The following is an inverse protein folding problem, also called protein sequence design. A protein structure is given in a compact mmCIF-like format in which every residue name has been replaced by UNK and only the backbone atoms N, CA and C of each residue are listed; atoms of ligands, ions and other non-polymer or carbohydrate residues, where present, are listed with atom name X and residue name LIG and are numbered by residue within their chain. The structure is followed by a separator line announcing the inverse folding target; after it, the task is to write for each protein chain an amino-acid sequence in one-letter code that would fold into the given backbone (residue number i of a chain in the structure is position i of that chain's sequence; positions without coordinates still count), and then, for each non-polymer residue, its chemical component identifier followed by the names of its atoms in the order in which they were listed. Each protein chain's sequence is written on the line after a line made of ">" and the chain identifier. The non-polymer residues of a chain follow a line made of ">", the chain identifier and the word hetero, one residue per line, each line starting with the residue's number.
data_IF_762441200576
#
_entry.id   IF_762441200576
#
_cell.length_a   1.000
_cell.length_b   1.000
_cell.length_c   1.000
_cell.angle_alpha   90.00
_cell.angle_beta   90.00
_cell.angle_gamma   90.00
#
_symmetry.space_group_name_H-M   'P 1'
#
loop_
_entity.id
_entity.type
_entity.pdbx_description
1 polymer ?
#
# COMPACT_ATOMS: atom_id res chain seq x y z
N UNK A 1 -11.21 17.54 1.64
CA UNK A 1 -11.88 16.35 0.70
C UNK A 1 -9.91 15.31 0.48
N UNK A 2 -8.84 16.15 1.36
CA UNK A 2 -7.66 15.27 1.45
C UNK A 2 -7.24 14.62 2.92
N UNK A 3 -8.22 15.59 3.41
CA UNK A 3 -7.88 14.94 5.32
C UNK A 3 -8.53 13.75 4.72
N UNK A 4 -9.99 13.11 4.75
CA UNK A 4 -10.78 12.09 4.93
C UNK A 4 -9.84 11.22 4.32
N UNK A 5 -9.04 10.99 3.51
CA UNK A 5 -8.28 9.90 2.79
C UNK A 5 -7.05 9.65 3.48
N UNK A 6 -6.15 10.83 4.02
CA UNK A 6 -5.49 10.71 4.76
C UNK A 6 -5.81 9.91 6.00
N UNK A 7 -6.90 10.07 6.38
CA UNK A 7 -7.50 9.44 7.96
C UNK A 7 -7.79 7.91 7.70
N UNK A 8 -8.57 7.87 6.46
CA UNK A 8 -8.92 6.29 6.04
C UNK A 8 -7.72 5.44 6.10
N UNK A 9 -6.32 6.35 4.94
CA UNK A 9 -5.14 5.52 5.16
C UNK A 9 -4.17 5.68 6.64
N UNK A 10 -4.56 6.16 7.60
CA UNK A 10 -4.16 5.70 8.59
C UNK A 10 -4.50 4.65 9.60
N UNK A 11 -5.86 4.49 9.32
CA UNK A 11 -6.18 3.80 10.56
C UNK A 11 -6.41 2.55 9.88
N UNK A 12 -6.20 2.59 8.12
CA UNK A 12 -6.18 1.42 7.41
C UNK A 12 -4.67 1.08 7.71
N UNK A 13 -3.96 1.55 7.55
CA UNK A 13 -2.76 1.44 8.39
C UNK A 13 -2.27 0.76 9.28
N UNK A 14 -3.15 1.28 10.96
CA UNK A 14 -2.87 1.04 11.96
C UNK A 14 -4.04 -0.18 11.79
N UNK A 15 -5.10 -0.55 11.46
CA UNK A 15 -5.62 -2.13 11.30
C UNK A 15 -4.13 -3.24 11.28
N UNK A 16 -3.99 -2.58 9.56
CA UNK A 16 -2.70 -3.60 9.42
C UNK A 16 -1.81 -4.05 10.27
N UNK A 17 -0.91 -3.11 10.90
CA UNK A 17 -0.21 -3.25 11.81
C UNK A 17 -0.68 -3.68 13.35
N UNK A 18 -1.94 -3.60 13.31
CA UNK A 18 -2.83 -4.55 14.09
C UNK A 18 -2.36 -5.86 14.46
N UNK A 19 -2.73 -6.12 13.12
CA UNK A 19 -2.67 -7.37 12.68
C UNK A 19 -1.35 -8.22 12.23
N UNK A 20 -0.39 -7.83 12.93
CA UNK A 20 0.94 -8.14 12.68
C UNK A 20 1.66 -7.68 11.44
N UNK A 21 1.09 -6.84 10.18
CA UNK A 21 1.25 -6.82 9.08
C UNK A 21 2.06 -5.35 9.23
N UNK A 22 3.63 -5.43 8.89
CA UNK A 22 4.53 -4.18 8.90
C UNK A 22 4.09 -3.32 7.80
N UNK A 23 3.39 -2.36 7.33
CA UNK A 23 3.33 -1.38 6.29
C UNK A 23 4.29 -0.05 6.35
N UNK A 24 5.22 -0.89 4.76
CA UNK A 24 6.13 0.21 4.94
C UNK A 24 5.74 1.26 4.26
N UNK A 25 6.81 2.01 3.70
CA UNK A 25 6.47 3.75 3.56
C UNK A 25 5.87 3.06 2.17
N UNK A 26 6.73 2.71 0.71
CA UNK A 26 6.19 2.09 -0.25
C UNK A 26 4.83 1.63 -0.25
N UNK A 27 4.36 1.16 0.51
CA UNK A 27 2.98 0.66 -0.01
C UNK A 27 1.97 1.76 0.46
N UNK A 28 2.07 3.00 1.37
CA UNK A 28 1.35 4.11 1.29
C UNK A 28 1.68 4.47 0.20
N UNK A 29 2.77 4.76 -0.49
CA UNK A 29 3.06 5.43 -1.73
C UNK A 29 2.25 5.13 -2.62
N UNK A 30 2.51 3.87 -2.94
CA UNK A 30 1.78 3.00 -3.89
C UNK A 30 -0.13 3.47 -3.91
N UNK A 31 -0.40 3.99 -2.75
CA UNK A 31 -2.16 3.84 -2.56
C UNK A 31 -1.87 4.86 -2.64
N UNK A 32 -1.04 6.05 -2.41
CA UNK A 32 -1.08 7.49 -3.03
C UNK A 32 -1.29 7.93 -4.35
N UNK A 33 -0.37 7.05 -4.91
CA UNK A 33 -0.26 7.56 -6.52
C UNK A 33 -1.78 7.21 -7.38
N UNK A 34 -2.13 5.96 -7.19
CA UNK A 34 -3.63 5.59 -7.07
C UNK A 34 -4.44 6.43 -7.08
N UNK A 35 -4.89 7.49 -5.47
CA UNK A 35 -5.57 8.38 -5.57
C UNK A 35 -5.21 9.44 -5.97
N UNK A 36 -4.32 9.93 -6.25
CA UNK A 36 -3.76 10.96 -6.85
C UNK A 36 -3.96 11.01 -8.52
N UNK A 37 -4.54 9.83 -9.30
CA UNK A 37 -4.77 9.47 -10.92
C UNK A 37 -3.46 9.41 -11.53
N UNK A 38 -2.34 8.97 -10.68
CA UNK A 38 -0.75 9.18 -11.09
C UNK A 38 -0.51 7.91 -12.24
N UNK A 39 -0.98 6.33 -11.48
CA UNK A 39 -1.45 5.69 -12.11
C UNK A 39 -2.62 4.88 -11.78
N UNK A 40 -3.10 3.68 -12.79
CA UNK A 40 -4.07 3.20 -13.18
C UNK A 40 -4.19 2.31 -12.11
N UNK A 41 -5.47 1.47 -11.75
CA UNK A 41 -5.75 0.85 -10.98
C UNK A 41 -4.67 -0.70 -11.39
N UNK A 42 -5.05 -1.10 -12.79
CA UNK A 42 -4.43 -2.09 -13.53
C UNK A 42 -2.60 -1.69 -12.71
N UNK A 43 -2.01 -0.79 -12.75
CA UNK A 43 -0.63 -0.69 -12.80
C UNK A 43 -0.33 -0.80 -11.31
N UNK A 44 -1.46 -0.48 -10.32
CA UNK A 44 -0.95 -0.21 -8.83
C UNK A 44 -1.25 -1.94 -8.51
N UNK A 45 -2.44 -2.93 -9.37
CA UNK A 45 -2.69 -4.17 -8.98
C UNK A 45 -1.38 -4.95 -9.48
N UNK A 46 -0.22 -4.66 -10.97
CA UNK A 46 1.19 -5.01 -11.01
C UNK A 46 2.23 -4.86 -10.35
N UNK A 47 1.88 -3.61 -9.75
CA UNK A 47 3.27 -3.01 -8.72
C UNK A 47 2.67 -4.09 -7.42
N UNK A 48 1.90 -3.92 -7.12
CA UNK A 48 1.14 -4.54 -5.81
C UNK A 48 1.54 -6.14 -5.47
N UNK A 49 1.50 -6.70 -6.85
CA UNK A 49 1.74 -8.34 -7.10
C UNK A 49 3.06 -8.42 -7.00
N UNK A 50 4.06 -7.60 -7.74
CA UNK A 50 5.42 -7.53 -8.07
C UNK A 50 5.97 -7.53 -6.11
N UNK A 51 5.55 -6.52 -5.81
CA UNK A 51 6.43 -5.96 -4.21
C UNK A 51 6.23 -7.24 -3.09
N UNK A 52 4.94 -7.99 -3.10
CA UNK A 52 4.27 -9.05 -2.73
C UNK A 52 5.14 -10.48 -3.10
N UNK A 53 5.93 -10.96 -4.60
CA UNK A 53 6.40 -11.65 -5.26
C UNK A 53 8.01 -11.50 -4.79
N UNK A 54 8.44 -10.32 -4.62
CA UNK A 54 9.54 -9.98 -4.09
C UNK A 54 9.69 -10.57 -2.67
N UNK A 55 8.81 -10.15 -1.75
CA UNK A 55 8.92 -10.51 -0.05
C UNK A 55 8.61 -12.32 0.05
N UNK A 56 8.13 -13.21 -0.48
CA UNK A 56 8.11 -14.51 -0.76
C UNK A 56 9.51 -14.83 -1.38
N UNK A 57 10.94 -13.78 -2.03
CA UNK A 57 11.85 -14.49 -1.88
C UNK A 57 12.88 -14.28 -0.77
N UNK A 58 12.77 -14.00 0.17
CA UNK A 58 13.22 -14.25 1.28
C UNK A 58 13.90 -15.37 1.32
N UNK A 59 15.14 -15.71 1.32
CA UNK A 59 15.79 -17.23 1.33
C UNK A 59 15.56 -17.65 2.60
N UNK A 60 14.92 -18.93 3.11
CA UNK A 60 14.76 -19.86 4.57
C UNK A 60 16.51 -19.39 4.94
#
# INVERSE_FOLDING_TARGET
>A
MADQIQQAMKNAKAQLELSGNKVKVHHTELVRKVLSKEITNEEFLEEAKLLAKEKGREPK
#
